data_IF_107389771082
#
_entry.id   IF_107389771082
#
_cell.length_a   1.000
_cell.length_b   1.000
_cell.length_c   1.000
_cell.angle_alpha   90.00
_cell.angle_beta   90.00
_cell.angle_gamma   90.00
#
_symmetry.space_group_name_H-M   'P 1'
#
loop_
_entity.id
_entity.type
_entity.pdbx_description
1 polymer ?
#
# COMPACT_ATOMS: atom_id res chain seq x y z
N UNK A 1 -55.58 70.99 20.94
CA UNK A 1 -54.20 70.95 20.08
C UNK A 1 -53.25 70.61 20.76
N UNK A 2 -52.62 69.63 20.18
CA UNK A 2 -51.41 68.69 20.95
C UNK A 2 -51.02 68.57 21.82
N UNK A 3 -50.97 67.82 23.04
CA UNK A 3 -50.57 67.98 24.45
C UNK A 3 -48.70 67.57 24.51
N UNK A 4 -47.82 68.24 24.28
CA UNK A 4 -46.57 67.92 24.61
C UNK A 4 -46.55 67.29 25.11
N UNK A 5 -45.60 65.73 25.10
CA UNK A 5 -45.19 64.84 25.86
C UNK A 5 -43.85 66.00 26.66
N UNK A 6 -44.19 66.34 27.87
CA UNK A 6 -42.49 67.05 28.05
C UNK A 6 -41.67 65.32 29.18
N UNK A 7 -40.81 65.30 28.38
CA UNK A 7 -39.66 64.13 29.00
C UNK A 7 -39.21 64.54 30.21
N UNK A 8 -39.51 63.90 31.71
CA UNK A 8 -38.47 64.47 32.82
C UNK A 8 -37.02 63.61 32.74
N UNK A 9 -36.08 64.29 32.29
CA UNK A 9 -35.37 63.70 32.66
C UNK A 9 -34.42 62.87 33.81
N UNK A 10 -35.40 63.72 34.62
CA UNK A 10 -35.16 62.64 36.40
C UNK A 10 -35.59 61.13 36.53
N UNK A 11 -36.50 60.73 35.01
CA UNK A 11 -37.38 59.67 35.42
C UNK A 11 -37.08 58.68 34.53
N UNK A 12 -35.55 59.03 33.37
CA UNK A 12 -35.33 58.26 32.02
C UNK A 12 -34.39 57.22 32.72
N UNK A 13 -34.99 55.57 32.58
CA UNK A 13 -34.12 54.70 32.90
C UNK A 13 -32.33 54.64 32.65
N UNK A 14 -31.78 54.76 33.57
CA UNK A 14 -30.10 54.58 33.50
C UNK A 14 -30.07 53.25 32.98
N UNK A 15 -29.25 53.41 31.83
CA UNK A 15 -28.75 52.07 31.02
C UNK A 15 -27.23 51.84 32.42
N UNK A 16 -27.69 50.65 32.70
CA UNK A 16 -26.09 50.05 33.31
C UNK A 16 -25.01 49.97 32.13
N UNK A 17 -24.32 50.59 31.74
CA UNK A 17 -22.76 50.60 30.72
C UNK A 17 -21.76 48.90 31.21
N UNK A 18 -21.65 49.18 32.72
CA UNK A 18 -21.29 47.96 32.66
C UNK A 18 -21.40 46.83 32.63
N UNK A 19 -23.29 46.14 32.82
CA UNK A 19 -23.52 45.02 32.35
C UNK A 19 -23.97 44.86 31.26
N UNK A 20 -23.87 46.12 30.75
CA UNK A 20 -23.51 45.54 28.87
C UNK A 20 -22.18 44.86 28.08
N UNK A 21 -21.17 45.44 29.36
CA UNK A 21 -20.00 45.37 28.38
C UNK A 21 -19.37 44.17 29.36
N UNK A 22 -19.74 43.14 30.25
CA UNK A 22 -19.67 41.83 31.00
C UNK A 22 -19.93 40.98 29.99
N UNK A 23 -21.95 40.83 29.60
CA UNK A 23 -22.58 40.09 28.58
C UNK A 23 -21.91 40.02 27.10
N UNK A 24 -21.28 41.32 26.39
CA UNK A 24 -20.38 41.36 25.54
C UNK A 24 -18.98 40.42 25.13
N UNK A 25 -18.27 40.75 26.68
CA UNK A 25 -17.32 39.27 26.65
C UNK A 25 -17.67 38.52 26.91
N UNK A 26 -18.53 38.04 27.63
CA UNK A 26 -18.92 36.00 27.46
C UNK A 26 -19.59 35.65 26.48
N UNK A 27 -20.14 36.93 25.63
CA UNK A 27 -20.22 36.41 24.13
C UNK A 27 -18.86 35.95 23.20
N UNK A 28 -18.21 36.78 22.92
CA UNK A 28 -16.91 36.88 22.42
C UNK A 28 -16.14 35.72 23.08
N UNK A 29 -16.23 35.22 24.51
CA UNK A 29 -15.24 34.21 24.66
C UNK A 29 -16.37 33.21 24.23
N UNK A 30 -17.04 32.94 24.41
CA UNK A 30 -18.05 31.97 23.87
C UNK A 30 -17.81 31.73 22.35
N UNK A 31 -17.68 32.15 21.56
CA UNK A 31 -17.67 32.26 19.88
C UNK A 31 -16.24 31.98 19.91
N UNK A 32 -15.33 32.44 20.83
CA UNK A 32 -13.54 32.02 20.47
C UNK A 32 -13.72 30.61 20.47
N UNK A 33 -14.26 30.46 21.99
CA UNK A 33 -13.98 28.70 22.33
C UNK A 33 -14.74 27.97 21.27
N UNK A 34 -15.99 28.12 20.65
CA UNK A 34 -16.94 27.52 19.70
C UNK A 34 -16.03 27.22 18.19
N UNK A 35 -15.33 28.52 17.84
CA UNK A 35 -14.35 28.48 16.36
C UNK A 35 -13.24 27.64 16.97
N UNK A 36 -12.71 27.37 18.21
CA UNK A 36 -11.80 26.73 17.93
C UNK A 36 -12.15 25.19 18.21
N UNK A 37 -13.10 24.59 18.74
CA UNK A 37 -13.54 23.63 19.05
C UNK A 37 -13.97 22.75 17.34
N UNK A 38 -14.30 23.68 16.47
CA UNK A 38 -15.42 23.45 15.54
C UNK A 38 -13.49 23.41 14.57
N UNK A 39 -12.89 24.19 14.76
CA UNK A 39 -11.43 23.87 13.83
C UNK A 39 -10.36 22.91 14.27
N UNK A 40 -10.91 22.15 16.00
CA UNK A 40 -10.18 20.89 16.14
C UNK A 40 -10.74 19.81 15.25
N UNK A 41 -12.30 20.12 15.33
CA UNK A 41 -12.99 18.77 14.65
C UNK A 41 -13.00 18.73 13.39
N UNK A 42 -12.73 19.77 12.66
CA UNK A 42 -12.58 19.80 11.28
C UNK A 42 -11.47 19.04 11.02
N UNK A 43 -10.00 19.12 11.55
CA UNK A 43 -8.97 18.74 11.18
C UNK A 43 -9.05 17.64 11.96
N UNK A 44 -9.64 16.90 12.75
CA UNK A 44 -9.61 15.76 13.50
C UNK A 44 -10.64 14.96 12.25
N UNK A 45 -11.49 15.51 11.89
CA UNK A 45 -12.10 14.61 10.29
C UNK A 45 -11.52 14.65 9.03
N UNK A 46 -10.49 15.81 9.20
CA UNK A 46 -9.91 15.62 7.90
C UNK A 46 -8.35 14.63 7.93
N UNK A 47 -8.07 14.65 9.08
CA UNK A 47 -6.53 14.02 9.56
C UNK A 47 -7.49 12.12 9.21
N UNK A 48 -8.71 12.20 9.71
CA UNK A 48 -9.58 10.51 9.49
C UNK A 48 -9.45 9.97 7.74
N UNK A 49 -9.82 11.07 7.16
CA UNK A 49 -9.90 11.01 5.48
C UNK A 49 -8.90 10.72 5.00
N UNK A 50 -7.94 11.56 5.28
CA UNK A 50 -6.86 11.22 4.65
C UNK A 50 -5.77 9.70 5.11
N UNK A 51 -6.28 9.62 6.79
CA UNK A 51 -6.03 7.85 6.96
C UNK A 51 -7.09 7.03 6.09
N UNK A 52 -7.97 7.25 5.95
CA UNK A 52 -9.15 6.07 5.20
C UNK A 52 -8.18 6.32 3.88
N UNK A 53 -8.37 7.50 2.82
CA UNK A 53 -7.88 7.28 1.64
C UNK A 53 -6.45 6.44 2.13
N UNK A 54 -5.27 6.62 2.53
CA UNK A 54 -4.05 6.23 2.31
C UNK A 54 -4.52 4.73 2.58
N UNK A 55 -4.88 4.15 3.66
CA UNK A 55 -5.75 2.70 3.79
C UNK A 55 -5.84 1.80 2.70
N UNK A 56 -6.78 3.00 1.89
CA UNK A 56 -7.77 2.44 0.76
C UNK A 56 -6.95 1.92 -0.67
N UNK A 57 -5.74 3.17 -0.62
CA UNK A 57 -4.87 3.17 -1.61
C UNK A 57 -3.71 2.16 -1.04
N UNK A 58 -3.37 2.00 0.16
CA UNK A 58 -2.63 0.78 0.21
C UNK A 58 -2.81 -0.47 0.04
N UNK A 59 -4.66 -0.56 0.45
CA UNK A 59 -5.14 -2.06 0.09
C UNK A 59 -5.34 -2.25 -1.21
N UNK A 60 -5.64 -1.24 -2.27
CA UNK A 60 -5.93 -1.53 -3.34
C UNK A 60 -4.45 -1.84 -3.85
N UNK A 61 -2.97 -1.34 -3.42
CA UNK A 61 -1.97 -1.85 -4.41
C UNK A 61 -1.39 -3.16 -4.05
N UNK A 62 -1.90 -3.21 -2.71
CA UNK A 62 -1.38 -4.42 -2.14
C UNK A 62 -1.97 -5.84 -3.30
N UNK A 63 -3.56 -5.33 -3.47
CA UNK A 63 -4.58 -6.79 -4.07
C UNK A 63 -4.02 -6.45 -5.67
N UNK A 64 -3.52 -5.24 -6.02
CA UNK A 64 -2.73 -5.27 -7.53
C UNK A 64 -1.58 -5.88 -7.52
N UNK A 65 -0.82 -6.01 -6.38
CA UNK A 65 0.05 -6.80 -6.70
C UNK A 65 -0.09 -8.00 -6.31
N UNK A 66 -1.32 -8.83 -5.69
CA UNK A 66 -1.18 -10.25 -5.69
C UNK A 66 -1.89 -10.62 -6.74
N UNK A 67 -2.82 -9.62 -7.61
CA UNK A 67 -3.28 -10.23 -8.81
C UNK A 67 -1.93 -9.92 -9.72
N UNK A 68 -1.35 -9.44 -10.07
CA UNK A 68 -0.04 -9.96 -10.52
C UNK A 68 0.60 -10.81 -10.67
N UNK A 69 0.91 -10.47 -9.20
CA UNK A 69 1.19 -12.04 -8.95
C UNK A 69 1.54 -13.54 -9.35
N UNK A 70 -0.51 -13.63 -9.34
CA UNK A 70 -0.94 -14.73 -10.01
C UNK A 70 -0.95 -14.97 -11.14
N UNK A 71 -1.65 -13.56 -11.63
CA UNK A 71 -1.51 -13.93 -13.73
C UNK A 71 0.52 -14.68 -13.55
N UNK A 72 1.35 -13.66 -13.32
CA UNK A 72 2.62 -14.08 -13.56
C UNK A 72 2.94 -15.39 -13.16
N UNK A 73 2.44 -15.83 -11.87
CA UNK A 73 2.16 -17.53 -11.91
C UNK A 73 2.16 -18.25 -12.56
N UNK A 74 0.58 -18.29 -12.72
CA UNK A 74 -0.49 -18.76 -14.43
C UNK A 74 0.31 -18.45 -15.70
N UNK A 75 0.62 -17.65 -15.65
CA UNK A 75 1.53 -17.38 -17.64
C UNK A 75 2.94 -18.09 -17.20
N UNK A 76 3.53 -18.19 -16.03
CA UNK A 76 4.80 -19.28 -15.99
C UNK A 76 4.73 -20.70 -16.19
N UNK A 77 3.29 -21.21 -15.44
CA UNK A 77 2.72 -22.76 -15.44
C UNK A 77 2.42 -23.14 -16.94
N UNK A 78 1.66 -22.36 -17.52
CA UNK A 78 1.61 -22.41 -19.17
C UNK A 78 2.58 -22.59 -20.12
N UNK A 79 3.90 -21.84 -19.94
CA UNK A 79 5.27 -21.83 -20.29
C UNK A 79 5.96 -23.00 -20.45
N UNK A 80 6.34 -23.97 -19.12
CA UNK A 80 6.38 -24.75 -18.61
C UNK A 80 5.77 -26.30 -19.14
N UNK A 81 4.25 -26.53 -19.75
CA UNK A 81 3.50 -27.33 -20.08
C UNK A 81 4.12 -26.94 -21.70
N UNK A 82 4.37 -25.97 -22.45
CA UNK A 82 4.46 -25.35 -23.57
C UNK A 82 6.01 -26.17 -24.14
N UNK A 83 7.14 -25.79 -23.28
CA UNK A 83 8.09 -26.13 -22.97
C UNK A 83 8.64 -27.47 -23.03
N UNK A 84 7.37 -28.33 -22.38
CA UNK A 84 8.15 -29.83 -21.92
C UNK A 84 7.27 -30.39 -23.14
N UNK A 85 6.37 -30.02 -23.48
CA UNK A 85 5.40 -30.72 -24.91
C UNK A 85 6.12 -30.41 -26.37
N UNK A 86 7.24 -29.37 -26.68
CA UNK A 86 8.18 -28.87 -27.36
C UNK A 86 9.33 -30.00 -27.98
N UNK A 87 10.10 -30.27 -26.74
CA UNK A 87 11.27 -30.24 -26.84
C UNK A 87 11.47 -32.16 -26.40
N UNK A 88 11.52 -32.87 -27.75
CA UNK A 88 11.66 -34.36 -27.42
C UNK A 88 12.69 -34.73 -27.63
N UNK A 89 14.16 -33.95 -27.73
CA UNK A 89 15.26 -34.66 -27.49
C UNK A 89 15.96 -33.86 -25.71
N UNK A 90 15.22 -33.34 -25.62
CA UNK A 90 16.01 -32.28 -24.47
C UNK A 90 15.14 -32.17 -22.77
N UNK A 91 13.96 -32.93 -23.18
CA UNK A 91 12.91 -32.90 -22.21
C UNK A 91 13.43 -33.24 -20.93
N UNK A 92 13.72 -34.47 -20.93
CA UNK A 92 14.42 -34.71 -19.33
C UNK A 92 15.20 -33.94 -18.45
N UNK A 93 16.42 -33.38 -19.46
CA UNK A 93 17.36 -32.17 -18.95
C UNK A 93 16.16 -31.10 -18.60
N UNK A 94 15.19 -30.46 -19.43
CA UNK A 94 14.31 -29.43 -19.10
C UNK A 94 13.70 -29.61 -17.40
N UNK A 95 13.19 -30.77 -17.66
CA UNK A 95 12.34 -31.25 -16.40
C UNK A 95 13.27 -31.06 -15.36
N UNK A 96 14.46 -32.17 -15.19
CA UNK A 96 15.62 -31.84 -14.26
C UNK A 96 16.05 -30.27 -13.97
N UNK A 97 16.23 -29.58 -15.11
CA UNK A 97 16.34 -27.99 -14.42
C UNK A 97 14.93 -27.50 -13.74
N UNK A 98 13.80 -27.68 -14.31
CA UNK A 98 12.68 -26.89 -13.63
C UNK A 98 12.89 -27.66 -12.23
N UNK A 99 12.64 -28.58 -12.11
CA UNK A 99 13.16 -29.67 -10.50
C UNK A 99 13.87 -28.87 -9.74
N UNK A 100 15.09 -28.74 -10.08
CA UNK A 100 16.11 -28.44 -9.49
C UNK A 100 16.23 -26.41 -9.41
N UNK A 101 15.64 -26.00 -10.11
CA UNK A 101 14.53 -24.22 -9.68
C UNK A 101 13.90 -24.19 -8.17
N UNK A 102 12.83 -25.59 -8.76
CA UNK A 102 12.20 -25.51 -7.34
C UNK A 102 12.94 -25.99 -5.96
N UNK A 103 13.97 -26.90 -5.79
CA UNK A 103 14.90 -26.51 -4.67
C UNK A 103 15.14 -25.56 -3.94
N UNK A 104 15.32 -24.25 -5.26
CA UNK A 104 15.39 -22.86 -4.32
C UNK A 104 14.95 -22.89 -2.82
N UNK A 105 13.58 -23.33 -2.96
CA UNK A 105 12.41 -22.49 -2.05
C UNK A 105 12.48 -23.78 -0.64
N UNK A 106 13.58 -25.04 -0.88
CA UNK A 106 13.96 -25.31 0.49
C UNK A 106 15.19 -25.56 0.57
N UNK A 107 15.72 -24.69 0.43
CA UNK A 107 17.35 -24.12 0.88
C UNK A 107 17.45 -23.51 2.55
N UNK A 108 18.32 -24.56 3.12
CA UNK A 108 18.26 -24.38 4.61
C UNK A 108 18.86 -23.13 4.98
N UNK A 109 20.03 -22.25 4.42
CA UNK A 109 20.93 -21.21 4.40
C UNK A 109 20.37 -20.20 3.45
N UNK A 110 20.71 -19.17 3.56
CA UNK A 110 20.83 -18.08 2.12
C UNK A 110 22.27 -18.33 0.95
N UNK A 111 23.00 -19.01 1.52
CA UNK A 111 24.54 -19.31 0.71
C UNK A 111 23.85 -20.48 -0.13
N UNK A 112 23.20 -21.03 0.77
CA UNK A 112 22.96 -22.26 -0.15
C UNK A 112 21.70 -22.13 -1.15
N UNK A 113 21.05 -21.13 -1.10
CA UNK A 113 19.34 -20.53 -2.07
C UNK A 113 20.58 -20.04 -2.93
N UNK A 114 21.48 -18.75 -2.80
CA UNK A 114 22.14 -18.37 -3.69
C UNK A 114 23.19 -19.62 -4.68
N UNK A 115 23.72 -20.35 -3.83
CA UNK A 115 24.44 -21.43 -4.87
C UNK A 115 23.71 -22.27 -5.66
N UNK A 116 22.61 -22.49 -5.33
CA UNK A 116 21.68 -23.42 -5.72
C UNK A 116 21.02 -22.86 -7.05
N UNK A 117 20.81 -21.32 -7.08
CA UNK A 117 20.54 -20.79 -8.27
C UNK A 117 21.34 -20.64 -9.09
N UNK A 118 22.47 -20.33 -8.69
CA UNK A 118 23.78 -19.73 -9.51
C UNK A 118 24.44 -21.14 -10.42
N UNK A 119 23.59 -21.67 -9.90
CA UNK A 119 24.13 -23.72 -10.47
C UNK A 119 22.97 -23.64 -11.98
N UNK A 120 21.91 -23.50 -10.90
CA UNK A 120 20.50 -23.64 -11.95
C UNK A 120 20.77 -22.85 -13.31
N UNK A 121 21.13 -21.81 -13.30
CA UNK A 121 21.16 -20.62 -14.50
C UNK A 121 22.74 -21.31 -14.69
N UNK A 122 23.31 -21.03 -14.21
CA UNK A 122 24.86 -21.90 -15.58
C UNK A 122 24.26 -23.10 -16.06
N UNK A 123 23.73 -23.75 -15.71
CA UNK A 123 22.90 -25.38 -16.22
C UNK A 123 22.58 -24.94 -17.56
N UNK A 124 21.04 -24.14 -17.50
CA UNK A 124 20.16 -23.57 -18.29
C UNK A 124 21.05 -23.23 -19.46
N UNK A 125 22.38 -22.05 -19.38
CA UNK A 125 23.21 -21.45 -20.28
C UNK A 125 23.72 -22.27 -21.21
N UNK A 126 24.03 -23.27 -20.20
CA UNK A 126 24.99 -24.53 -20.92
C UNK A 126 24.38 -25.98 -21.53
N UNK A 127 23.06 -26.14 -21.31
CA UNK A 127 22.27 -26.60 -21.69
C UNK A 127 21.40 -26.55 -23.08
N UNK A 128 20.48 -25.64 -22.67
CA UNK A 128 19.73 -25.03 -23.93
C UNK A 128 20.70 -24.00 -24.88
N UNK A 129 20.50 -24.71 -26.06
CA UNK A 129 21.03 -23.93 -27.40
C UNK A 129 19.88 -22.46 -27.70
N UNK A 130 18.98 -22.58 -28.09
CA UNK A 130 17.68 -22.14 -28.24
C UNK A 130 17.46 -21.15 -27.76
N UNK A 131 17.13 -20.00 -28.14
CA UNK A 131 17.51 -18.59 -27.33
C UNK A 131 16.14 -18.18 -26.63
N UNK A 132 15.37 -18.81 -27.13
CA UNK A 132 13.50 -18.44 -26.96
C UNK A 132 13.37 -19.47 -25.67
N UNK A 133 13.69 -20.42 -25.82
CA UNK A 133 14.00 -21.53 -24.28
C UNK A 133 14.43 -21.29 -23.51
N UNK A 134 15.79 -20.60 -23.56
CA UNK A 134 16.62 -20.25 -22.71
C UNK A 134 16.17 -19.01 -22.00
N UNK A 135 15.41 -18.04 -22.89
CA UNK A 135 14.56 -16.80 -22.05
C UNK A 135 13.72 -17.31 -21.12
N UNK A 136 12.74 -18.16 -21.87
CA UNK A 136 11.31 -18.70 -20.92
C UNK A 136 12.18 -19.45 -19.53
N UNK A 137 13.31 -20.55 -19.68
CA UNK A 137 13.35 -20.98 -18.24
C UNK A 137 14.49 -20.26 -17.67
N UNK A 138 15.40 -19.65 -18.51
CA UNK A 138 15.59 -18.65 -17.06
C UNK A 138 14.62 -17.75 -16.50
N UNK A 139 13.70 -16.90 -17.38
CA UNK A 139 12.21 -16.28 -16.77
C UNK A 139 11.94 -17.03 -15.15
N UNK A 140 11.96 -18.00 -15.82
CA UNK A 140 10.88 -19.04 -14.45
C UNK A 140 11.66 -19.51 -13.12
N UNK A 141 13.16 -19.70 -13.43
CA UNK A 141 13.89 -19.46 -12.50
C UNK A 141 13.84 -18.12 -11.61
N UNK A 142 13.89 -17.17 -12.22
CA UNK A 142 14.22 -15.96 -11.59
C UNK A 142 12.67 -15.61 -10.99
N UNK A 143 11.37 -15.73 -11.17
CA UNK A 143 10.01 -16.05 -10.75
C UNK A 143 10.08 -17.05 -9.21
N UNK A 144 10.58 -18.04 -9.46
CA UNK A 144 10.62 -18.93 -8.23
C UNK A 144 11.61 -18.34 -7.46
N UNK A 145 13.12 -17.45 -7.71
CA UNK A 145 13.93 -17.04 -6.65
C UNK A 145 13.15 -15.19 -6.37
N UNK A 146 12.58 -14.87 -7.04
CA UNK A 146 11.72 -13.82 -6.83
C UNK A 146 10.82 -13.70 -5.01
N UNK A 147 10.11 -15.43 -5.68
CA UNK A 147 8.70 -15.62 -4.55
C UNK A 147 9.60 -16.50 -3.86
N UNK A 148 11.14 -17.27 -3.74
CA UNK A 148 11.13 -17.61 -2.62
C UNK A 148 12.36 -16.60 -1.53
N UNK A 149 12.14 -15.12 -2.49
CA UNK A 149 13.32 -14.20 -1.49
C UNK A 149 12.45 -14.05 0.05
N UNK A 150 11.16 -13.95 0.05
CA UNK A 150 10.76 -13.25 2.20
C UNK A 150 10.93 -14.55 2.67
N UNK A 151 10.57 -15.84 2.07
CA UNK A 151 11.66 -17.09 3.17
C UNK A 151 12.72 -17.19 2.90
N UNK A 152 13.84 -17.23 2.16
CA UNK A 152 15.03 -17.22 2.14
C UNK A 152 16.08 -16.00 3.01
N UNK A 153 15.46 -15.02 3.00
CA UNK A 153 16.04 -13.86 4.02
C UNK A 153 15.59 -14.25 5.26
N UNK A 154 15.27 -14.97 5.62
CA UNK A 154 14.54 -15.34 6.88
C UNK A 154 15.84 -16.86 7.32
N UNK A 155 16.28 -17.09 6.55
CA UNK A 155 16.93 -18.73 6.72
C UNK A 155 18.73 -17.99 7.62
N UNK A 156 19.03 -18.24 8.61
CA UNK A 156 20.62 -18.44 8.58
C UNK A 156 21.78 -18.22 7.47
#
# INVERSE_FOLDING_TARGET
MSDGFKLDPANMPRIDFSTTNHLANSVADSIAANQRDMERSMQAVQRERERKEAAEAAYREETIRSLRAIEQNTANLYTLVDLISKSNEQQDELIEIIAEVLTIAKARSQAEAKSVYTKVMGRITQTIKDAETLAKIAGYATAVWNLAQPIIEKLP
#
